data_IF_499056339441
#
_entry.id   IF_499056339441
#
_cell.length_a   1.000
_cell.length_b   1.000
_cell.length_c   1.000
_cell.angle_alpha   90.00
_cell.angle_beta   90.00
_cell.angle_gamma   90.00
#
_symmetry.space_group_name_H-M   'P 1'
#
loop_
_entity.id
_entity.type
_entity.pdbx_description
1 polymer ?
#
# COMPACT_ATOMS: atom_id res chain seq x y z
N UNK A 1 -15.09 -12.80 -8.89
CA UNK A 1 -14.96 -11.67 -10.32
C UNK A 1 -13.44 -11.05 -10.86
N UNK A 2 -13.47 -11.22 -12.47
CA UNK A 2 -12.17 -11.21 -13.30
C UNK A 2 -11.82 -9.78 -13.17
N UNK A 3 -10.94 -9.31 -12.71
CA UNK A 3 -10.07 -8.15 -13.02
C UNK A 3 -9.49 -8.06 -14.35
N UNK A 4 -10.44 -7.22 -15.00
CA UNK A 4 -9.71 -7.00 -16.56
C UNK A 4 -9.43 -5.33 -16.64
N UNK A 5 -8.30 -5.50 -17.91
CA UNK A 5 -7.17 -4.09 -17.98
C UNK A 5 -8.96 -2.78 -18.11
N UNK A 6 -9.51 -3.08 -18.88
CA UNK A 6 -10.44 -2.34 -18.67
C UNK A 6 -11.58 -1.90 -17.63
N UNK A 7 -11.31 -2.56 -16.96
CA UNK A 7 -11.77 -2.64 -15.32
C UNK A 7 -11.34 -1.43 -14.27
N UNK A 8 -9.89 -1.60 -14.79
CA UNK A 8 -8.76 -0.94 -13.78
C UNK A 8 -8.73 0.51 -14.11
N UNK A 9 -8.83 0.79 -15.81
CA UNK A 9 -8.97 2.09 -16.61
C UNK A 9 -10.23 2.36 -16.31
N UNK A 10 -11.54 1.92 -16.50
CA UNK A 10 -13.05 2.43 -16.22
C UNK A 10 -13.17 2.92 -14.85
N UNK A 11 -12.96 2.31 -13.60
CA UNK A 11 -13.25 1.89 -12.58
C UNK A 11 -12.51 2.88 -11.22
N UNK A 12 -11.16 2.76 -11.86
CA UNK A 12 -9.50 3.08 -11.02
C UNK A 12 -8.79 4.08 -11.86
N UNK A 13 -9.08 4.87 -13.16
CA UNK A 13 -8.54 5.77 -13.45
C UNK A 13 -7.28 5.51 -13.89
N UNK A 14 -6.92 4.21 -13.83
CA UNK A 14 -5.47 3.61 -14.15
C UNK A 14 -5.09 3.49 -15.36
N UNK A 15 -3.58 4.32 -15.80
CA UNK A 15 -3.12 4.41 -17.04
C UNK A 15 -3.27 2.97 -18.24
N UNK A 16 -4.05 3.03 -19.18
CA UNK A 16 -3.91 1.92 -20.00
C UNK A 16 -3.13 1.47 -20.20
N UNK A 17 -1.76 1.64 -20.68
CA UNK A 17 -0.57 0.82 -20.40
C UNK A 17 -0.21 -0.31 -19.25
N UNK A 18 -0.68 0.54 -18.08
CA UNK A 18 -0.11 0.06 -16.95
C UNK A 18 -1.33 -1.46 -16.58
N UNK A 19 -2.78 -0.80 -17.01
CA UNK A 19 -3.53 -1.70 -16.73
C UNK A 19 -3.41 -2.94 -17.34
N UNK A 20 -3.04 -2.77 -19.09
CA UNK A 20 -2.86 -3.98 -19.95
C UNK A 20 -1.39 -4.65 -19.72
N UNK A 21 -0.31 -3.85 -19.02
CA UNK A 21 0.98 -4.78 -18.47
C UNK A 21 0.35 -5.78 -17.52
N UNK A 22 -0.03 -5.06 -16.28
CA UNK A 22 -0.86 -6.27 -15.06
C UNK A 22 -1.93 -7.14 -15.03
N UNK A 23 -2.88 -6.95 -16.13
CA UNK A 23 -4.01 -7.51 -16.14
C UNK A 23 -4.16 -8.23 -17.38
N UNK A 24 -3.03 -8.64 -18.47
CA UNK A 24 -3.11 -9.02 -20.06
C UNK A 24 -1.37 -9.70 -19.96
N UNK A 25 -0.23 -9.08 -19.72
CA UNK A 25 1.04 -9.69 -20.22
C UNK A 25 1.79 -9.67 -19.02
N UNK A 26 1.80 -9.42 -18.00
CA UNK A 26 2.65 -10.20 -16.53
C UNK A 26 1.73 -11.54 -16.33
N UNK A 27 2.99 -12.22 -16.30
CA UNK A 27 2.60 -13.40 -15.85
C UNK A 27 2.89 -13.62 -14.21
N UNK A 28 1.98 -14.24 -13.41
CA UNK A 28 2.22 -14.29 -12.26
C UNK A 28 3.91 -15.47 -12.08
N UNK A 29 4.44 -14.84 -11.24
CA UNK A 29 5.93 -15.27 -10.70
C UNK A 29 6.60 -16.54 -10.02
N UNK A 30 6.49 -17.54 -10.80
CA UNK A 30 7.26 -18.81 -10.50
C UNK A 30 7.93 -18.78 -8.86
N UNK A 31 7.49 -19.88 -8.38
CA UNK A 31 8.03 -19.68 -6.90
C UNK A 31 7.90 -18.38 -5.71
N UNK A 32 6.84 -17.52 -6.10
CA UNK A 32 6.91 -16.63 -5.48
C UNK A 32 5.65 -16.63 -4.05
N UNK A 33 5.32 -16.82 -2.53
CA UNK A 33 4.75 -17.22 -1.87
C UNK A 33 3.51 -15.95 -1.95
N UNK A 34 4.31 -14.76 -2.54
CA UNK A 34 2.38 -13.45 -2.53
C UNK A 34 1.36 -14.11 -3.60
N UNK A 35 2.24 -14.50 -4.60
CA UNK A 35 0.92 -15.07 -6.09
C UNK A 35 1.15 -16.86 -5.90
N UNK A 36 1.39 -17.44 -4.53
CA UNK A 36 1.51 -18.70 -3.89
C UNK A 36 0.28 -19.24 -4.98
N UNK A 37 -0.26 -20.96 -5.53
CA UNK A 37 -1.42 -20.72 -6.09
C UNK A 37 -2.50 -19.80 -6.93
N UNK A 38 -1.84 -18.74 -7.30
CA UNK A 38 -2.21 -17.93 -7.98
C UNK A 38 -2.40 -18.03 -9.47
N UNK A 39 -3.31 -17.82 -10.66
CA UNK A 39 -3.22 -18.19 -11.97
C UNK A 39 -3.47 -17.04 -12.74
N UNK A 40 -4.19 -15.98 -12.14
CA UNK A 40 -3.70 -14.36 -12.80
C UNK A 40 -2.81 -12.96 -11.95
N UNK A 41 -2.24 -12.67 -12.22
CA UNK A 41 -1.16 -11.81 -11.45
C UNK A 41 -2.33 -10.88 -10.98
N UNK A 42 -3.35 -10.37 -10.96
CA UNK A 42 -4.38 -9.54 -10.32
C UNK A 42 -5.47 -10.28 -9.94
N UNK A 43 -5.71 -9.89 -8.69
CA UNK A 43 -7.59 -10.48 -8.50
C UNK A 43 -8.43 -9.47 -7.78
N UNK A 44 -9.22 -9.00 -7.41
CA UNK A 44 -10.33 -8.21 -6.74
C UNK A 44 -10.07 -8.55 -5.01
N UNK A 45 -8.76 -8.64 -4.84
CA UNK A 45 -8.89 -8.14 -3.55
C UNK A 45 -7.63 -6.90 -3.73
N UNK A 46 -8.04 -5.93 -2.27
CA UNK A 46 -7.02 -4.87 -2.45
C UNK A 46 -5.18 -5.26 -2.27
N UNK A 47 -5.19 -6.09 -1.50
CA UNK A 47 -3.65 -6.35 -1.93
C UNK A 47 -3.06 -6.68 -3.06
N UNK A 48 -4.00 -7.28 -4.01
CA UNK A 48 -3.60 -6.98 -5.52
C UNK A 48 -3.73 -6.18 -6.74
N UNK A 49 -4.78 -5.31 -5.96
CA UNK A 49 -5.18 -3.94 -6.76
C UNK A 49 -4.64 -2.91 -6.79
N UNK A 50 -3.58 -3.04 -5.30
CA UNK A 50 -3.07 -1.81 -4.81
C UNK A 50 -1.66 -2.00 -5.79
N UNK A 51 -1.12 -3.15 -5.88
CA UNK A 51 0.23 -2.72 -7.39
C UNK A 51 0.23 -1.81 -8.47
N UNK A 52 -1.36 -1.70 -9.68
CA UNK A 52 -1.21 -1.31 -10.17
C UNK A 52 -1.49 -0.31 -9.29
N UNK A 53 -2.35 0.33 -8.67
CA UNK A 53 -2.74 1.81 -8.16
C UNK A 53 -1.62 2.58 -8.11
N UNK A 54 -0.46 1.70 -7.35
CA UNK A 54 0.68 2.23 -6.97
C UNK A 54 1.51 2.84 -8.42
N UNK A 55 1.40 1.87 -9.13
CA UNK A 55 2.62 1.80 -10.55
C UNK A 55 2.37 3.47 -10.87
N UNK A 56 1.03 3.32 -10.69
CA UNK A 56 -0.26 4.60 -11.76
C UNK A 56 0.06 5.86 -11.13
N UNK A 57 0.04 5.85 -10.08
CA UNK A 57 0.54 6.84 -9.07
C UNK A 57 1.87 7.28 -8.82
N UNK A 58 2.61 6.31 -9.36
CA UNK A 58 4.11 6.91 -9.25
C UNK A 58 4.33 7.68 -10.88
N UNK A 59 3.57 6.87 -12.06
CA UNK A 59 3.65 7.48 -13.24
C UNK A 59 2.96 8.82 -13.01
N UNK A 60 2.17 8.96 -12.85
CA UNK A 60 1.45 10.33 -12.29
C UNK A 60 2.03 11.53 -11.78
N UNK A 61 2.53 10.82 -10.72
CA UNK A 61 4.09 11.69 -10.40
C UNK A 61 5.13 12.22 -11.00
N UNK A 62 5.32 12.01 -12.28
CA UNK A 62 6.50 11.98 -13.33
C UNK A 62 7.27 10.74 -14.02
N UNK A 63 7.25 9.49 -13.25
CA UNK A 63 8.40 8.47 -13.71
C UNK A 63 7.86 8.17 -15.18
N UNK A 64 8.73 8.09 -15.84
CA UNK A 64 8.15 7.23 -17.30
C UNK A 64 7.66 5.69 -17.08
N UNK A 65 6.50 5.49 -17.84
CA UNK A 65 6.64 3.79 -17.87
C UNK A 65 7.21 3.40 -18.48
N UNK A 66 8.59 3.44 -19.20
CA UNK A 66 9.29 2.46 -19.81
C UNK A 66 10.32 1.76 -18.69
N UNK A 67 10.70 2.83 -17.88
CA UNK A 67 11.22 2.72 -16.08
C UNK A 67 10.71 1.74 -15.31
N UNK A 68 9.40 2.30 -15.02
CA UNK A 68 8.40 1.78 -13.85
C UNK A 68 7.93 0.35 -14.39
N UNK A 69 7.59 -0.01 -15.65
CA UNK A 69 7.42 -1.41 -16.12
C UNK A 69 8.39 -2.60 -16.49
N UNK A 70 9.49 -1.75 -16.30
CA UNK A 70 10.98 -2.62 -16.74
C UNK A 70 10.85 -3.56 -16.00
N UNK A 71 10.94 -5.11 -16.65
CA UNK A 71 11.23 -6.62 -15.91
C UNK A 71 11.88 -6.28 -14.68
N UNK A 72 13.10 -5.76 -14.55
CA UNK A 72 13.90 -5.82 -14.04
C UNK A 72 13.43 -5.15 -12.26
N UNK A 73 12.70 -3.96 -12.47
CA UNK A 73 12.22 -3.40 -11.09
C UNK A 73 11.11 -4.25 -10.72
N UNK A 74 10.17 -4.20 -11.83
CA UNK A 74 9.18 -5.64 -11.29
C UNK A 74 9.25 -6.81 -10.63
N UNK A 75 10.10 -7.31 -11.24
CA UNK A 75 10.76 -8.64 -10.35
C UNK A 75 11.31 -8.03 -9.06
N UNK A 76 12.24 -6.83 -8.95
CA UNK A 76 12.26 -6.74 -7.24
C UNK A 76 11.31 -6.45 -6.71
N UNK A 77 10.32 -5.82 -6.66
CA UNK A 77 9.13 -5.41 -6.45
C UNK A 77 8.29 -6.84 -5.93
N UNK A 78 8.52 -7.97 -6.89
CA UNK A 78 8.14 -9.15 -6.64
C UNK A 78 8.81 -10.09 -5.48
N UNK A 79 10.14 -9.94 -5.71
CA UNK A 79 10.66 -10.62 -4.57
C UNK A 79 10.59 -9.92 -2.95
N UNK A 80 10.79 -8.17 -3.07
CA UNK A 80 10.08 -8.16 -2.38
C UNK A 80 8.72 -8.32 -1.58
N UNK A 81 8.01 -8.87 -2.13
CA UNK A 81 6.17 -9.38 -1.93
C UNK A 81 6.54 -10.72 -0.91
N UNK A 82 7.59 -11.34 -2.06
CA UNK A 82 8.08 -12.79 -1.38
C UNK A 82 8.56 -12.82 -0.09
N UNK A 83 9.71 -12.17 0.46
CA UNK A 83 10.08 -11.99 1.67
C UNK A 83 9.32 -11.46 2.43
N UNK A 84 8.35 -10.09 2.00
CA UNK A 84 7.47 -9.93 3.05
C UNK A 84 6.42 -11.20 3.43
N UNK A 85 5.75 -11.99 2.45
CA UNK A 85 4.96 -13.30 3.06
C UNK A 85 6.09 -14.14 3.40
N UNK A 86 7.20 -14.10 3.80
CA UNK A 86 8.24 -15.07 4.51
C UNK A 86 8.07 -14.50 5.85
N UNK A 87 8.04 -13.47 6.03
CA UNK A 87 7.61 -12.71 7.70
C UNK A 87 6.40 -12.64 8.12
N UNK A 88 5.43 -12.89 7.28
CA UNK A 88 3.84 -12.80 7.84
C UNK A 88 3.63 -14.59 7.61
N UNK A 89 3.90 -14.99 6.86
CA UNK A 89 3.61 -16.65 7.44
C UNK A 89 4.44 -17.36 8.73
N UNK A 90 5.20 -16.47 9.51
CA UNK A 90 6.07 -16.07 10.91
C UNK A 90 7.32 -17.71 10.34
N UNK A 91 7.72 -17.76 8.62
CA UNK A 91 8.83 -18.67 8.27
C UNK A 91 10.25 -18.05 8.56
N UNK A 92 10.43 -16.47 8.54
CA UNK A 92 11.93 -15.76 8.89
C UNK A 92 11.16 -14.66 9.92
N UNK A 93 12.17 -14.78 10.70
CA UNK A 93 12.40 -13.69 11.54
C UNK A 93 12.05 -12.22 11.35
N UNK A 94 11.53 -10.81 12.27
CA UNK A 94 12.03 -9.34 10.93
C UNK A 94 13.44 -9.51 11.17
N UNK A 95 14.20 -9.69 11.82
CA UNK A 95 15.76 -9.34 11.68
C UNK A 95 16.69 -10.06 9.93
N UNK A 96 16.21 -11.29 9.88
CA UNK A 96 15.87 -12.15 8.76
C UNK A 96 15.25 -11.38 7.40
N UNK A 97 14.24 -11.08 7.82
CA UNK A 97 13.34 -10.13 6.90
C UNK A 97 14.12 -9.07 6.68
N UNK A 98 14.75 -7.94 7.12
CA UNK A 98 15.49 -7.13 7.06
C UNK A 98 16.60 -6.69 6.17
N UNK A 99 17.26 -8.11 6.41
CA UNK A 99 18.52 -8.53 6.05
C UNK A 99 18.20 -8.64 4.61
N UNK A 100 17.77 -9.83 4.28
CA UNK A 100 16.96 -9.92 2.70
C UNK A 100 16.25 -9.26 2.11
N UNK A 101 15.71 -7.99 2.47
CA UNK A 101 15.67 -7.20 1.61
C UNK A 101 16.76 -6.20 1.43
N UNK A 102 17.64 -5.95 2.37
CA UNK A 102 18.97 -5.36 2.27
C UNK A 102 19.72 -6.36 1.04
N UNK A 103 19.71 -7.70 1.23
CA UNK A 103 20.61 -8.23 -0.10
C UNK A 103 20.10 -8.60 -1.42
N UNK A 104 18.36 -8.14 -1.68
CA UNK A 104 17.51 -7.86 -2.85
C UNK A 104 18.08 -6.54 -3.43
N UNK A 105 18.58 -5.73 -2.54
CA UNK A 105 18.82 -3.95 -2.92
C UNK A 105 19.78 -4.08 -2.93
N UNK A 106 21.17 -4.82 -2.27
CA UNK A 106 22.60 -3.91 -2.26
C UNK A 106 23.11 -3.22 -3.52
N UNK A 107 23.04 -3.87 -4.57
CA UNK A 107 23.73 -3.43 -6.07
C UNK A 107 22.94 -2.47 -6.96
N UNK A 108 21.48 -2.81 -6.57
CA UNK A 108 20.59 -1.67 -7.54
C UNK A 108 19.63 -0.57 -7.22
N UNK A 109 19.96 -0.24 -5.50
CA UNK A 109 19.63 1.04 -4.86
C UNK A 109 20.31 2.28 -5.83
N UNK A 110 19.26 3.18 -5.99
CA UNK A 110 19.40 4.37 -7.12
C UNK A 110 18.98 5.92 -5.89
N UNK A 111 18.31 5.62 -5.12
CA UNK A 111 17.74 6.15 -4.00
C UNK A 111 18.35 6.09 -2.57
N UNK A 112 19.36 6.20 -2.44
CA UNK A 112 20.39 5.45 -0.73
C UNK A 112 19.83 6.66 -0.02
N UNK A 113 18.85 7.75 0.17
CA UNK A 113 18.88 8.21 0.91
C UNK A 113 17.29 7.54 1.49
N UNK A 114 16.25 7.48 0.50
CA UNK A 114 15.10 6.52 0.88
C UNK A 114 15.49 5.31 1.46
N UNK A 115 16.60 4.89 0.51
CA UNK A 115 16.84 3.18 1.27
C UNK A 115 17.06 3.04 2.87
N UNK A 116 18.11 4.21 3.12
CA UNK A 116 18.38 4.28 4.68
C UNK A 116 17.07 4.58 5.56
N UNK A 117 16.39 5.48 5.28
CA UNK A 117 15.73 5.95 5.99
C UNK A 117 14.58 4.76 6.56
N UNK A 118 14.19 3.89 5.29
CA UNK A 118 13.27 3.01 5.49
C UNK A 118 13.77 1.52 6.90
N UNK A 119 15.49 1.19 6.33
CA UNK A 119 15.98 0.54 7.22
C UNK A 119 16.07 1.00 8.53
N UNK A 120 16.21 2.39 8.40
CA UNK A 120 16.46 2.70 10.00
C UNK A 120 15.15 2.22 10.44
N UNK A 121 13.76 2.91 9.81
CA UNK A 121 12.46 2.86 10.31
C UNK A 121 12.10 1.63 10.87
N UNK A 122 12.18 0.78 9.64
CA UNK A 122 11.76 -0.90 9.74
C UNK A 122 12.89 -1.37 11.21
N UNK A 123 13.99 -0.84 11.46
CA UNK A 123 14.41 -0.88 12.93
C UNK A 123 14.45 -0.34 13.93
N UNK A 124 13.41 0.51 13.82
CA UNK A 124 12.84 1.16 15.33
C UNK A 124 13.81 2.52 15.49
N UNK A 125 14.35 2.61 14.45
CA UNK A 125 15.47 4.18 14.16
C UNK A 125 14.88 5.32 14.02
N UNK A 126 15.17 6.46 14.05
CA UNK A 126 14.29 7.64 13.31
C UNK A 126 15.01 7.84 11.64
N UNK A 127 14.06 8.44 11.43
CA UNK A 127 14.52 8.42 9.38
C UNK A 127 14.93 9.76 9.73
N UNK A 128 16.26 10.18 8.60
CA UNK A 128 17.29 11.50 8.62
C UNK A 128 16.86 12.28 7.62
N UNK A 129 16.53 12.09 6.58
CA UNK A 129 15.66 12.36 5.30
C UNK A 129 14.66 12.85 4.50
N UNK A 130 13.63 11.92 5.02
CA UNK A 130 12.39 12.26 4.40
C UNK A 130 11.40 11.88 5.98
N UNK A 131 10.06 12.21 5.97
CA UNK A 131 8.97 12.36 7.11
C UNK A 131 8.32 10.65 6.59
N UNK A 132 8.13 10.24 8.23
CA UNK A 132 7.16 8.61 7.17
C UNK A 132 5.91 8.96 8.20
N UNK A 133 4.64 8.61 8.39
CA UNK A 133 3.95 7.94 9.12
C UNK A 133 4.28 6.82 10.27
N UNK A 134 3.99 7.66 11.29
CA UNK A 134 5.13 7.34 12.58
C UNK A 134 3.63 7.18 14.28
N UNK A 135 2.94 7.74 13.40
CA UNK A 135 1.62 7.97 14.62
C UNK A 135 1.02 7.17 14.85
N UNK A 136 0.48 6.38 13.69
CA UNK A 136 -0.60 5.03 13.96
C UNK A 136 0.37 3.50 13.62
N UNK A 137 0.55 2.63 14.13
CA UNK A 137 1.31 1.30 13.86
C UNK A 137 0.83 0.81 12.74
N UNK A 138 -0.41 0.36 12.52
CA UNK A 138 -1.34 -0.30 12.00
C UNK A 138 -1.56 0.45 10.66
N UNK A 139 -1.47 1.63 10.04
CA UNK A 139 -1.06 2.54 9.03
C UNK A 139 0.44 2.51 8.14
N UNK A 140 1.63 2.36 9.56
CA UNK A 140 2.93 2.23 9.06
C UNK A 140 3.76 1.45 7.99
N UNK A 141 2.28 0.30 8.35
CA UNK A 141 3.11 -0.89 7.73
C UNK A 141 3.27 -0.58 6.28
N UNK A 142 2.41 -0.20 5.62
CA UNK A 142 2.52 0.10 3.90
C UNK A 142 4.26 0.68 3.79
N UNK A 143 4.75 1.21 4.20
CA UNK A 143 6.13 1.92 4.08
C UNK A 143 7.12 1.13 3.71
N UNK A 144 6.19 -0.28 3.89
CA UNK A 144 7.21 -1.56 2.94
C UNK A 144 7.51 -1.36 2.00
N UNK A 145 6.05 -0.89 0.89
CA UNK A 145 6.42 -1.17 -0.02
C UNK A 145 7.00 0.12 -1.07
N UNK A 146 7.26 1.29 0.14
CA UNK A 146 8.13 2.22 -0.51
C UNK A 146 9.95 1.47 -0.98
N UNK A 147 9.99 0.23 -0.67
CA UNK A 147 11.03 -0.08 -0.64
C UNK A 147 11.07 -0.26 -2.38
N UNK A 148 9.98 -0.42 -3.12
CA UNK A 148 9.80 -0.69 -4.70
C UNK A 148 10.59 0.86 -5.49
N UNK A 149 10.67 1.52 -4.47
CA UNK A 149 11.33 3.10 -5.15
C UNK A 149 13.03 3.12 -5.46
N UNK A 150 13.03 2.29 -4.39
CA UNK A 150 15.27 2.53 -4.17
C UNK A 150 15.64 2.35 -5.15
N UNK A 151 15.15 1.73 -6.13
CA UNK A 151 16.18 1.20 -7.48
C UNK A 151 15.53 2.21 -8.59
N UNK A 152 15.01 3.29 -8.85
CA UNK A 152 14.64 4.41 -9.45
C UNK A 152 15.44 5.32 -9.10
N UNK A 153 15.68 5.68 -10.25
CA UNK A 153 16.75 7.34 -9.87
C UNK A 153 15.99 8.37 -10.32
N UNK A 154 15.50 8.85 -8.34
CA UNK A 154 14.31 9.43 -7.84
C UNK A 154 15.39 10.36 -7.18
N UNK A 155 14.78 11.68 -7.61
CA UNK A 155 15.38 13.03 -6.41
C UNK A 155 15.00 13.01 -5.29
N UNK A 156 15.43 13.64 -4.40
CA UNK A 156 14.67 14.01 -2.92
C UNK A 156 13.55 14.67 -3.40
N UNK A 157 13.46 15.57 -3.85
CA UNK A 157 12.47 16.86 -4.14
C UNK A 157 11.57 15.19 -5.04
N UNK A 158 11.80 14.97 -5.58
CA UNK A 158 10.47 13.91 -6.00
C UNK A 158 9.97 13.25 -5.15
N UNK A 159 10.72 12.40 -3.94
CA UNK A 159 10.27 11.90 -2.59
C UNK A 159 9.41 12.91 -1.87
N UNK A 160 10.40 13.69 -1.71
CA UNK A 160 9.40 14.48 -0.72
C UNK A 160 7.74 15.06 -1.11
N UNK A 161 8.16 15.50 -2.52
CA UNK A 161 6.70 15.51 -3.30
C UNK A 161 5.97 14.39 -3.71
N UNK A 162 5.96 13.16 -3.60
CA UNK A 162 5.50 11.27 -3.64
C UNK A 162 4.81 11.65 -1.94
N UNK A 163 5.48 11.16 -1.32
CA UNK A 163 5.04 10.68 -0.19
C UNK A 163 3.87 11.29 0.60
N UNK A 164 3.41 12.45 0.08
CA UNK A 164 1.70 12.83 0.46
C UNK A 164 1.11 12.36 -0.17
N UNK A 165 0.65 12.10 -1.60
CA UNK A 165 0.17 11.00 -2.30
C UNK A 165 0.43 9.62 -2.46
N UNK A 166 1.45 9.29 -1.68
CA UNK A 166 1.60 7.85 -1.28
C UNK A 166 0.45 7.36 -0.06
N UNK A 167 0.77 8.11 1.05
CA UNK A 167 -0.56 8.11 2.31
C UNK A 167 -1.83 8.66 1.99
N UNK A 168 -1.72 9.18 0.75
CA UNK A 168 -3.32 9.40 0.25
C UNK A 168 -3.46 8.28 -0.53
N UNK A 169 -3.24 7.10 -1.02
CA UNK A 169 -3.46 5.96 -1.37
C UNK A 169 -3.29 4.85 0.02
N UNK A 170 -2.29 4.70 0.73
CA UNK A 170 -2.37 3.69 1.17
C UNK A 170 -3.17 3.65 2.48
N UNK A 171 -3.17 4.94 3.24
CA UNK A 171 -4.10 5.04 4.35
C UNK A 171 -5.34 4.51 3.88
N UNK A 172 -6.02 5.33 3.28
CA UNK A 172 -7.47 4.52 2.91
C UNK A 172 -7.90 3.48 2.49
N UNK A 173 -6.60 2.68 2.25
CA UNK A 173 -6.76 0.77 1.85
C UNK A 173 -6.41 0.53 3.24
N UNK A 174 -5.57 0.63 4.29
CA UNK A 174 -5.11 0.07 5.59
C UNK A 174 -6.89 0.21 6.05
N UNK A 175 -7.15 1.50 6.34
CA UNK A 175 -8.20 1.99 6.89
C UNK A 175 -9.86 0.94 6.80
N UNK A 176 -9.22 0.61 5.27
CA UNK A 176 -10.78 -0.44 4.96
C UNK A 176 -10.40 -1.64 6.06
N UNK A 177 -9.21 -2.36 5.91
CA UNK A 177 -9.40 -3.45 6.26
C UNK A 177 -9.58 -3.18 7.64
N UNK A 178 -8.70 -2.06 8.86
CA UNK A 178 -9.17 -1.68 9.88
C UNK A 178 -10.88 -1.79 10.53
N UNK A 179 -11.56 -1.08 9.46
CA UNK A 179 -12.83 -1.07 9.70
C UNK A 179 -13.64 -2.57 9.18
N UNK A 180 -13.00 -3.22 8.70
CA UNK A 180 -13.38 -4.32 8.32
C UNK A 180 -13.25 -5.94 9.68
N UNK A 181 -12.22 -5.79 9.61
CA UNK A 181 -11.95 -6.92 10.52
C UNK A 181 -11.79 -6.21 12.10
N UNK A 182 -12.23 -4.97 12.63
CA UNK A 182 -12.10 -4.44 13.88
C UNK A 182 -12.77 -5.11 14.84
N UNK A 183 -13.94 -6.03 14.59
CA UNK A 183 -14.36 -6.68 16.12
C UNK A 183 -13.26 -8.29 16.38
N UNK A 184 -12.62 -8.40 15.21
CA UNK A 184 -11.37 -9.49 14.87
C UNK A 184 -10.40 -8.98 15.94
N UNK A 185 -9.85 -7.86 15.18
CA UNK A 185 -8.53 -7.49 16.11
C UNK A 185 -8.64 -6.94 17.50
N UNK A 186 -9.91 -6.65 18.03
CA UNK A 186 -9.75 -6.37 18.85
C UNK A 186 -10.34 -7.20 20.04
N UNK A 187 -10.52 -8.35 19.88
CA UNK A 187 -10.62 -9.66 20.56
C UNK A 187 -9.42 -10.54 20.34
N UNK A 188 -8.39 -10.37 19.18
CA UNK A 188 -7.16 -11.15 18.97
C UNK A 188 -6.06 -10.04 19.96
N UNK A 189 -6.00 -8.54 19.70
CA UNK A 189 -5.16 -7.38 20.15
C UNK A 189 -4.03 -7.39 19.26
N UNK A 190 -4.59 -7.56 17.78
CA UNK A 190 -4.14 -6.68 16.62
C UNK A 190 -4.35 -5.61 16.55
N UNK A 191 -3.01 -5.09 15.46
CA UNK A 191 -2.83 -2.95 15.52
C UNK A 191 -4.35 -3.33 14.46
N UNK A 192 -4.69 -1.98 14.96
CA UNK A 192 -5.70 -1.44 14.37
C UNK A 192 -6.10 -0.03 14.53
N UNK A 193 -5.99 0.88 13.40
CA UNK A 193 -6.10 2.63 13.74
C UNK A 193 -7.02 2.90 14.71
N UNK A 194 -8.32 2.44 14.51
CA UNK A 194 -9.69 2.74 15.37
C UNK A 194 -9.20 2.43 17.23
N UNK A 195 -9.17 1.17 16.87
CA UNK A 195 -8.25 0.93 18.89
C UNK A 195 -6.96 1.85 19.03
N UNK A 196 -6.08 1.81 17.74
CA UNK A 196 -5.05 2.82 18.91
C UNK A 196 -5.29 4.33 19.14
N UNK A 197 -6.86 4.73 18.27
CA UNK A 197 -7.35 6.13 18.62
C UNK A 197 -8.70 6.21 19.65
N UNK A 198 -8.46 5.07 20.43
CA UNK A 198 -9.00 4.59 21.76
C UNK A 198 -10.62 4.15 21.67
N UNK A 199 -10.67 2.97 20.40
CA UNK A 199 -11.91 2.46 20.74
C UNK A 199 -13.28 2.72 20.91
N UNK A 200 -13.59 4.01 20.12
CA UNK A 200 -14.87 4.30 20.59
C UNK A 200 -15.62 5.48 19.01
N UNK A 201 -16.84 5.66 19.61
CA UNK A 201 -17.43 6.81 18.26
C UNK A 201 -16.63 7.40 17.85
N UNK A 202 -16.01 8.37 18.53
CA UNK A 202 -15.19 9.69 18.12
C UNK A 202 -13.78 8.99 17.25
N UNK A 203 -12.88 7.49 18.01
CA UNK A 203 -12.22 6.55 17.41
C UNK A 203 -12.36 6.32 15.67
N UNK A 204 -13.86 6.39 15.97
CA UNK A 204 -14.08 5.33 14.30
C UNK A 204 -14.79 6.95 13.38
N UNK A 205 -15.23 7.89 13.84
CA UNK A 205 -15.26 9.37 13.12
C UNK A 205 -14.09 9.63 12.50
N UNK A 206 -12.93 9.53 13.63
CA UNK A 206 -11.74 10.36 13.64
C UNK A 206 -10.72 9.26 12.48
N UNK A 207 -10.94 8.21 12.26
CA UNK A 207 -10.64 7.06 11.10
C UNK A 207 -11.08 7.60 9.97
N UNK A 208 -12.33 7.39 9.83
CA UNK A 208 -12.79 8.08 8.84
C UNK A 208 -12.77 9.15 7.85
N UNK A 209 -12.90 9.93 8.88
CA UNK A 209 -12.09 11.44 8.56
C UNK A 209 -10.54 11.71 8.12
N UNK A 210 -9.76 10.56 8.60
CA UNK A 210 -8.54 11.09 7.71
C UNK A 210 -8.43 10.29 6.78
N UNK A 211 -8.94 9.27 6.53
CA UNK A 211 -9.31 8.46 5.26
C UNK A 211 -10.02 9.46 3.86
N UNK A 212 -11.39 10.03 4.59
CA UNK A 212 -11.80 11.30 3.71
C UNK A 212 -10.52 12.20 2.93
N UNK A 213 -10.02 12.74 4.05
CA UNK A 213 -8.73 14.32 3.81
C UNK A 213 -7.49 13.25 3.08
N UNK A 214 -7.03 12.22 3.01
CA UNK A 214 -6.22 11.41 2.27
C UNK A 214 -7.22 11.64 0.31
N UNK A 215 -8.29 10.92 0.81
CA UNK A 215 -8.55 10.87 -0.27
C UNK A 215 -9.07 12.37 -1.23
N UNK A 216 -9.02 13.42 -0.59
CA UNK A 216 -9.13 14.70 -1.51
C UNK A 216 -8.29 14.94 -1.87
N UNK A 217 -6.93 15.19 -1.11
CA UNK A 217 -5.41 14.94 -2.17
C UNK A 217 -5.47 14.02 -2.71
N UNK A 218 -5.48 12.90 -2.97
CA UNK A 218 -5.23 11.70 -4.04
C UNK A 218 -6.22 12.11 -4.96
N UNK A 219 -7.62 12.55 -4.68
CA UNK A 219 -8.25 13.14 -6.34
C UNK A 219 -7.65 14.37 -6.77
N UNK A 220 -6.98 15.21 -6.33
CA UNK A 220 -6.36 15.44 -7.48
C UNK A 220 -5.21 15.03 -8.64
N UNK A 221 -4.82 13.83 -8.27
CA UNK A 221 -3.85 13.22 -9.01
C UNK A 221 -5.12 11.83 -10.03
N UNK A 222 -5.82 11.40 -9.08
CA UNK A 222 -6.32 10.63 -9.55
C UNK A 222 -8.00 10.33 -9.17
N UNK A 223 -8.80 10.73 -9.49
CA UNK A 223 -9.65 11.73 -8.99
C UNK A 223 -10.63 9.94 -9.07
N UNK A 224 -10.59 9.64 -10.13
CA UNK A 224 -11.50 8.42 -10.24
C UNK A 224 -11.69 6.93 -9.29
N UNK A 225 -9.82 6.98 -8.35
CA UNK A 225 -9.66 6.24 -7.74
C UNK A 225 -10.19 6.61 -6.67
N UNK A 226 -9.94 7.69 -6.37
CA UNK A 226 -10.22 8.23 -4.87
C UNK A 226 -11.95 8.50 -4.88
N UNK A 227 -12.75 8.28 -5.65
CA UNK A 227 -14.28 7.98 -5.81
C UNK A 227 -14.53 6.74 -5.70
N UNK A 228 -13.65 5.77 -6.09
CA UNK A 228 -13.94 4.69 -6.26
C UNK A 228 -13.68 3.91 -4.39
N UNK A 229 -12.48 4.61 -4.02
CA UNK A 229 -12.20 4.24 -2.40
C UNK A 229 -13.14 4.83 -1.20
N UNK A 230 -13.93 6.07 -2.05
CA UNK A 230 -14.77 6.70 -1.18
C UNK A 230 -16.21 5.71 -0.88
N UNK A 231 -16.75 5.55 -1.91
CA UNK A 231 -18.01 4.38 -1.75
C UNK A 231 -17.26 3.28 -0.80
N UNK A 232 -16.40 2.61 -1.10
CA UNK A 232 -15.84 1.53 0.55
C UNK A 232 -15.77 1.94 1.77
N UNK A 233 -15.29 3.55 1.66
CA UNK A 233 -14.81 4.07 3.15
C UNK A 233 -16.28 4.23 3.63
N UNK A 234 -17.56 4.63 3.03
CA UNK A 234 -18.60 5.16 3.03
C UNK A 234 -19.47 3.81 2.77
N UNK A 235 -19.28 2.58 2.71
CA UNK A 235 -20.11 1.48 3.12
C UNK A 235 -19.53 0.77 4.23
N UNK A 236 -18.24 0.97 4.70
CA UNK A 236 -17.48 0.69 5.72
C UNK A 236 -18.33 1.00 7.10
N UNK A 237 -18.72 1.92 7.07
CA UNK A 237 -19.97 2.65 7.80
C UNK A 237 -21.06 1.92 8.23
N UNK A 238 -21.18 1.15 7.37
CA UNK A 238 -22.74 0.13 7.20
C UNK A 238 -22.47 -1.22 7.87
N UNK A 239 -21.29 -1.18 7.99
CA UNK A 239 -20.82 -2.91 8.72
C UNK A 239 -21.86 -2.69 10.50
N UNK A 240 -22.54 -4.00 10.28
CA UNK A 240 -23.58 -3.60 11.53
C UNK A 240 -22.93 -3.52 12.66
N UNK A 241 -21.51 -4.02 13.31
CA UNK A 241 -20.80 -3.33 14.79
C UNK A 241 -20.49 -2.01 14.73
N UNK A 242 -20.15 -1.85 13.17
CA UNK A 242 -19.57 -0.07 13.22
C UNK A 242 -20.89 1.15 13.48
N UNK A 243 -22.65 0.02 12.48
CA UNK A 243 -23.31 1.01 12.74
C UNK A 243 -24.24 0.67 14.21
N UNK A 244 -23.80 -0.38 15.21
CA UNK A 244 -24.79 -0.40 16.45
C UNK A 244 -23.29 0.70 17.21
N UNK A 245 -22.16 0.49 17.27
CA UNK A 245 -20.99 1.62 17.65
C UNK A 245 -21.91 2.71 17.78
N UNK A 246 -21.91 3.28 16.62
CA UNK A 246 -22.65 5.06 15.64
C UNK A 246 -23.87 4.99 16.66
N UNK A 247 -24.88 4.36 16.56
CA UNK A 247 -26.16 4.61 17.71
C UNK A 247 -25.88 4.79 19.00
N UNK A 248 -24.70 4.82 19.83
CA UNK A 248 -24.76 4.26 21.41
C UNK A 248 -24.16 6.20 21.49
N UNK A 249 -23.81 7.18 20.67
CA UNK A 249 -23.74 8.36 20.71
C UNK A 249 -25.38 9.18 20.75
#
# INVERSE_FOLDING_TARGET
MVITSRKLELELGINSTIANYFANERKVPENNLFWNNKRIYISSGFGFLTIPMIFDLVHKCGVPLDILLNDGHVSLMEQGFHQLKLYENEEISFEEFLNGCKNLLQDKIKQPKLAADLFALFSGKPSSYFTFETTHKALARSDSFLFTLVDLDLSDEWITQFLPYWYSLARPILLLDDFKDLVEDRSSGEENTIIELGDNVAAIEAAYNMGIADLELLATINPQLAAFMRRFLNDALRYDYIRAELMKS
#
